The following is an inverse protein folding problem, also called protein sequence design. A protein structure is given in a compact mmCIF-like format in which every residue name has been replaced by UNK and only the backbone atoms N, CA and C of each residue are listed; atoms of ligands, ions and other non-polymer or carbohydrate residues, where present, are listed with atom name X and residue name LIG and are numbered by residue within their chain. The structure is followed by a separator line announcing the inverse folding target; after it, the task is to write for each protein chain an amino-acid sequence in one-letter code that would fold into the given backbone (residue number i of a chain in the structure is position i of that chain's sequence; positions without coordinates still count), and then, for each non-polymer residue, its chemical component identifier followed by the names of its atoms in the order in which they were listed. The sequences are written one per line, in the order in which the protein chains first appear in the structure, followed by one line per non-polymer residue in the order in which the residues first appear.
data_IF_448454923321
#
_entry.id   IF_448454923321
#
_cell.length_a   1.000
_cell.length_b   1.000
_cell.length_c   1.000
_cell.angle_alpha   90.00
_cell.angle_beta   90.00
_cell.angle_gamma   90.00
#
_symmetry.space_group_name_H-M   'P 1'
#
loop_
_entity.id
_entity.type
_entity.pdbx_description
1 polymer ?
#
# COMPACT_ATOMS: atom_id res chain seq x y z
N UNK A 1 42.39 -20.00 -36.51
CA UNK A 1 41.93 -19.27 -35.09
C UNK A 1 41.93 -20.20 -34.47
N UNK A 2 42.77 -19.47 -32.83
CA UNK A 2 42.86 -20.26 -32.00
C UNK A 2 41.79 -20.35 -31.11
N UNK A 3 42.09 -21.60 -30.66
CA UNK A 3 40.60 -22.43 -30.10
C UNK A 3 41.22 -21.82 -28.75
N UNK A 4 40.12 -21.11 -28.19
CA UNK A 4 40.36 -20.88 -26.65
C UNK A 4 40.29 -22.54 -25.36
N UNK A 5 41.11 -21.90 -24.63
CA UNK A 5 41.69 -23.19 -23.92
C UNK A 5 40.33 -23.49 -23.11
N UNK A 6 40.13 -24.74 -22.83
CA UNK A 6 38.92 -25.41 -21.86
C UNK A 6 38.23 -25.31 -20.68
N UNK A 7 38.94 -24.27 -20.22
CA UNK A 7 38.87 -23.47 -18.83
C UNK A 7 38.38 -22.59 -19.01
N UNK A 8 38.83 -21.46 -19.88
CA UNK A 8 37.79 -20.34 -20.47
C UNK A 8 36.30 -20.29 -20.71
N UNK A 9 35.62 -21.65 -21.04
CA UNK A 9 34.48 -21.70 -21.21
C UNK A 9 33.91 -22.49 -20.19
N UNK A 10 34.24 -23.08 -18.69
CA UNK A 10 33.76 -23.28 -17.61
C UNK A 10 33.69 -22.45 -17.24
N UNK A 11 34.45 -21.07 -17.20
CA UNK A 11 34.26 -19.86 -16.35
C UNK A 11 32.80 -18.92 -16.97
N UNK A 12 32.49 -18.66 -18.38
CA UNK A 12 31.74 -18.28 -18.92
C UNK A 12 30.47 -18.86 -18.45
N UNK A 13 30.38 -20.21 -18.71
CA UNK A 13 28.83 -20.50 -18.33
C UNK A 13 28.66 -20.71 -16.74
N UNK A 14 29.46 -20.08 -16.33
CA UNK A 14 29.47 -20.01 -14.54
C UNK A 14 28.96 -18.36 -14.32
N UNK A 15 29.30 -17.49 -14.70
CA UNK A 15 29.34 -15.98 -14.92
C UNK A 15 28.00 -15.41 -15.95
N UNK A 16 27.26 -16.41 -17.17
CA UNK A 16 26.08 -16.43 -17.51
C UNK A 16 24.83 -17.26 -16.71
N UNK A 17 25.41 -18.31 -15.90
CA UNK A 17 24.32 -18.71 -14.84
C UNK A 17 24.14 -18.01 -13.81
N UNK A 18 25.00 -16.80 -13.62
CA UNK A 18 24.81 -16.24 -12.20
C UNK A 18 24.27 -15.01 -12.81
N UNK A 19 24.80 -14.22 -14.08
CA UNK A 19 23.77 -13.29 -14.58
C UNK A 19 22.28 -13.49 -15.28
N UNK A 20 22.24 -14.77 -15.20
CA UNK A 20 21.00 -15.76 -15.28
C UNK A 20 19.74 -15.36 -13.80
N UNK A 21 20.55 -15.93 -13.29
CA UNK A 21 19.90 -15.99 -11.76
C UNK A 21 19.64 -14.85 -11.06
N UNK A 22 20.94 -13.93 -11.13
CA UNK A 22 20.59 -12.38 -11.01
C UNK A 22 19.37 -11.85 -11.54
N UNK A 23 19.14 -11.58 -12.31
CA UNK A 23 17.97 -11.12 -13.42
C UNK A 23 16.80 -11.81 -12.98
N UNK A 24 16.97 -13.14 -13.28
CA UNK A 24 15.55 -14.11 -12.31
C UNK A 24 14.95 -13.40 -11.21
N UNK A 25 16.19 -13.38 -9.88
CA UNK A 25 15.90 -12.77 -8.77
C UNK A 25 15.71 -11.11 -8.51
N UNK A 26 15.81 -10.09 -9.56
CA UNK A 26 15.36 -9.09 -9.77
C UNK A 26 14.14 -9.16 -10.51
N UNK A 27 13.62 -9.86 -11.22
CA UNK A 27 11.89 -9.91 -11.88
C UNK A 27 11.67 -10.15 -10.70
N UNK A 28 11.68 -11.30 -9.55
CA UNK A 28 10.66 -11.92 -8.79
C UNK A 28 10.71 -10.63 -7.69
N UNK A 29 11.51 -9.87 -7.53
CA UNK A 29 11.47 -8.73 -6.79
C UNK A 29 10.58 -7.60 -7.39
N UNK A 30 10.89 -7.44 -8.41
CA UNK A 30 10.04 -6.56 -9.55
C UNK A 30 8.35 -6.76 -9.55
N UNK A 31 8.20 -8.21 -9.78
CA UNK A 31 7.02 -8.73 -9.62
C UNK A 31 5.80 -8.69 -8.35
N UNK A 32 7.06 -8.87 -7.25
CA UNK A 32 6.58 -8.64 -5.45
C UNK A 32 6.09 -6.96 -5.15
N UNK A 33 6.80 -6.44 -5.68
CA UNK A 33 6.67 -5.15 -4.99
C UNK A 33 5.74 -4.28 -6.25
N UNK A 34 5.21 -4.82 -7.41
CA UNK A 34 4.33 -4.85 -8.03
C UNK A 34 2.64 -5.03 -7.85
N UNK A 35 3.02 -6.88 -7.33
CA UNK A 35 1.47 -7.18 -6.50
C UNK A 35 1.29 -6.47 -5.25
N UNK A 36 2.44 -6.21 -4.55
CA UNK A 36 2.25 -4.92 -3.05
C UNK A 36 1.74 -3.52 -3.23
N UNK A 37 1.96 -3.27 -4.86
CA UNK A 37 1.20 -2.12 -4.95
C UNK A 37 -0.05 -2.12 -5.39
N UNK A 38 -0.32 -2.74 -6.07
CA UNK A 38 -1.82 -3.37 -6.60
C UNK A 38 -2.42 -3.44 -5.84
N UNK A 39 -2.18 -4.41 -4.49
CA UNK A 39 -2.93 -4.64 -3.31
C UNK A 39 -2.93 -3.48 -2.26
N UNK A 40 -2.46 -2.60 -2.31
CA UNK A 40 -2.15 -1.53 -1.56
C UNK A 40 -3.16 -0.24 -1.76
N UNK A 41 -3.10 -0.66 -3.35
CA UNK A 41 -3.99 1.13 -4.15
C UNK A 41 -5.30 0.07 -4.60
N UNK A 42 -5.54 -1.60 -4.59
CA UNK A 42 -7.06 -1.88 -4.27
C UNK A 42 -7.75 -1.39 -3.18
N UNK A 43 -7.03 -2.03 -1.74
CA UNK A 43 -7.47 -1.86 -0.49
C UNK A 43 -8.28 -0.51 -0.15
N UNK A 44 -7.28 0.77 -0.59
CA UNK A 44 -7.31 1.95 -0.54
C UNK A 44 -8.59 2.42 -1.35
N UNK A 45 -8.48 1.93 -2.61
CA UNK A 45 -9.56 2.08 -3.25
C UNK A 45 -11.07 1.58 -2.97
N UNK A 46 -11.29 0.55 -2.43
CA UNK A 46 -12.31 -0.24 -1.90
C UNK A 46 -12.95 1.15 -0.46
N UNK A 47 -11.47 1.17 0.33
CA UNK A 47 -12.29 1.77 1.54
C UNK A 47 -12.90 3.34 0.90
N UNK A 48 -11.95 4.04 -0.03
CA UNK A 48 -13.04 5.02 -0.44
C UNK A 48 -13.83 5.08 -1.06
N UNK A 49 -14.19 3.97 -1.86
CA UNK A 49 -15.65 3.53 -2.06
C UNK A 49 -16.33 3.79 -1.16
N UNK A 50 -16.43 2.80 -0.22
CA UNK A 50 -17.08 2.31 0.72
C UNK A 50 -17.23 3.58 1.69
N UNK A 51 -16.58 4.82 2.64
CA UNK A 51 -16.74 6.40 2.55
C UNK A 51 -17.65 7.03 1.72
N UNK A 52 -17.68 6.85 0.14
CA UNK A 52 -18.09 7.85 -0.67
C UNK A 52 -19.57 7.18 -0.50
N UNK A 53 -19.83 5.99 -0.51
CA UNK A 53 -21.16 5.37 -0.07
C UNK A 53 -21.81 5.90 1.00
N UNK A 54 -21.33 5.77 1.70
CA UNK A 54 -21.11 6.36 2.74
C UNK A 54 -22.31 7.99 2.84
N UNK A 55 -20.86 8.86 2.77
CA UNK A 55 -21.35 9.97 2.46
C UNK A 55 -22.74 10.16 1.53
N UNK A 56 -22.94 9.79 0.48
CA UNK A 56 -23.59 9.05 -0.22
C UNK A 56 -25.18 9.27 -0.24
N UNK A 57 -25.09 8.07 0.91
CA UNK A 57 -26.24 7.66 1.59
C UNK A 57 -26.67 8.88 2.70
N UNK A 58 -25.98 9.75 3.22
CA UNK A 58 -26.32 10.23 4.25
C UNK A 58 -26.80 11.98 3.56
N UNK A 59 -25.99 11.77 2.52
CA UNK A 59 -26.93 12.77 1.41
C UNK A 59 -28.18 12.80 1.03
N UNK A 60 -28.33 11.67 0.43
CA UNK A 60 -29.71 11.80 -0.31
C UNK A 60 -30.99 11.18 1.28
N UNK A 61 -30.07 11.05 2.63
CA UNK A 61 -31.24 10.52 3.37
C UNK A 61 -31.93 12.29 3.33
N UNK A 62 -30.43 13.17 4.02
CA UNK A 62 -31.11 14.67 4.10
C UNK A 62 -31.67 15.42 3.12
N UNK A 63 -31.69 15.38 1.56
CA UNK A 63 -32.45 15.57 0.39
C UNK A 63 -34.16 15.21 0.56
N UNK A 64 -33.82 13.62 1.04
CA UNK A 64 -35.16 13.07 0.98
C UNK A 64 -36.17 13.35 2.03
N UNK A 65 -35.36 13.77 3.24
CA UNK A 65 -36.06 14.85 4.51
C UNK A 65 -36.52 15.95 3.86
N UNK A 66 -35.63 16.91 3.22
CA UNK A 66 -35.98 18.36 2.71
C UNK A 66 -37.17 18.26 1.28
N UNK A 67 -37.01 17.22 0.69
CA UNK A 67 -38.48 17.39 -0.21
C UNK A 67 -39.65 16.68 0.47
N UNK A 68 -39.36 15.42 1.31
CA UNK A 68 -41.07 15.39 2.22
C UNK A 68 -41.42 16.45 2.66
N UNK A 69 -40.39 17.44 3.58
CA UNK A 69 -40.52 19.18 4.18
C UNK A 69 -41.39 19.58 2.89
N UNK A 70 -40.79 19.77 1.88
CA UNK A 70 -41.29 20.64 0.53
C UNK A 70 -42.87 20.38 0.16
N UNK A 71 -42.82 18.90 -0.39
CA UNK A 71 -44.52 18.47 -0.44
C UNK A 71 -45.53 19.12 0.37
N UNK A 72 -45.08 18.75 1.78
CA UNK A 72 -46.33 18.50 2.85
C UNK A 72 -45.62 20.45 3.02
N UNK A 73 -45.77 21.06 3.42
CA UNK A 73 -45.05 22.56 2.92
C UNK A 73 -45.88 23.15 1.81
N UNK A 74 -46.13 22.95 0.67
CA UNK A 74 -46.48 22.92 -0.41
C UNK A 74 -48.07 22.68 -0.30
N UNK A 75 -48.39 21.80 -0.20
CA UNK A 75 -49.62 20.76 0.61
C UNK A 75 -50.42 21.77 1.43
N UNK A 76 -49.81 22.18 2.31
CA UNK A 76 -50.11 22.95 3.49
C UNK A 76 -50.72 24.33 2.70
N UNK A 77 -49.92 25.16 1.93
CA UNK A 77 -50.33 26.02 1.07
C UNK A 77 -51.44 26.06 0.45
N UNK A 78 -52.14 25.31 0.02
CA UNK A 78 -53.28 24.91 -1.08
C UNK A 78 -54.25 24.19 -0.54
N UNK A 79 -53.96 23.91 0.67
CA UNK A 79 -55.11 23.41 1.66
C UNK A 79 -55.59 24.91 2.46
N UNK A 80 -54.63 24.79 3.72
CA UNK A 80 -54.76 25.69 4.93
C UNK A 80 -54.10 25.50 5.69
N UNK A 81 -52.87 26.73 5.30
CA UNK A 81 -51.63 26.52 6.11
C UNK A 81 -51.39 26.43 7.59
N UNK A 82 -53.22 26.86 8.51
CA UNK A 82 -53.24 27.19 9.93
C UNK A 82 -53.63 25.71 10.16
N UNK A 83 -52.74 25.10 10.82
CA UNK A 83 -52.77 23.98 11.73
C UNK A 83 -53.30 24.41 13.52
N UNK A 84 -54.17 23.49 14.01
CA UNK A 84 -54.35 24.26 15.45
C UNK A 84 -52.51 24.24 16.21
N UNK A 85 -52.02 23.40 15.81
CA UNK A 85 -50.53 23.35 16.47
C UNK A 85 -50.12 24.76 16.10
N UNK A 86 -49.92 25.16 14.70
CA UNK A 86 -49.44 26.38 14.35
C UNK A 86 -49.87 27.99 14.79
N UNK A 87 -51.63 27.41 15.24
CA UNK A 87 -52.48 28.87 15.93
C UNK A 87 -51.85 28.86 17.21
N UNK A 88 -51.61 27.31 17.93
CA UNK A 88 -51.40 27.94 19.19
C UNK A 88 -49.74 28.11 19.72
N UNK A 89 -48.80 28.15 18.46
CA UNK A 89 -47.66 28.38 18.46
C UNK A 89 -47.41 29.72 17.95
N UNK A 90 -48.21 30.51 17.33
CA UNK A 90 -48.41 31.97 16.60
C UNK A 90 -49.02 32.84 17.49
N UNK A 91 -50.39 32.32 18.26
CA UNK A 91 -50.53 32.98 19.92
C UNK A 91 -49.67 33.62 20.73
N UNK A 92 -48.48 32.43 20.48
CA UNK A 92 -47.08 32.61 21.68
C UNK A 92 -46.36 33.48 21.61
N UNK A 93 -46.19 33.79 20.39
CA UNK A 93 -45.18 34.82 19.78
C UNK A 93 -45.22 36.32 20.31
N UNK A 94 -44.20 36.29 21.28
CA UNK A 94 -43.68 37.63 21.80
C UNK A 94 -43.34 38.28 20.68
N UNK A 95 -43.79 40.15 20.75
CA UNK A 95 -42.73 41.29 20.49
C UNK A 95 -42.27 42.04 21.17
N UNK A 96 -40.98 41.61 20.96
CA UNK A 96 -39.75 42.64 21.62
C UNK A 96 -39.45 43.84 21.07
N UNK A 97 -40.35 45.16 21.35
CA UNK A 97 -40.21 46.48 20.51
C UNK A 97 -39.01 47.30 19.91
N UNK A 98 -37.76 46.31 20.71
CA UNK A 98 -36.37 46.91 19.95
C UNK A 98 -35.59 45.39 18.92
N UNK A 99 -36.09 44.66 19.11
CA UNK A 99 -35.39 43.17 18.81
C UNK A 99 -36.49 42.37 18.17
N UNK A 100 -37.75 42.33 17.37
CA UNK A 100 -38.71 41.87 16.58
C UNK A 100 -39.67 40.80 17.57
N UNK A 101 -39.86 39.60 16.94
CA UNK A 101 -40.74 38.88 16.82
C UNK A 101 -39.63 37.68 17.55
N UNK A 102 -40.26 36.62 18.33
CA UNK A 102 -39.59 35.73 18.87
C UNK A 102 -40.91 34.92 19.64
N UNK A 103 -40.19 33.13 19.79
CA UNK A 103 -41.45 32.19 20.48
C UNK A 103 -40.41 31.64 21.56
N UNK A 104 -39.94 32.67 22.76
CA UNK A 104 -39.02 32.18 23.93
C UNK A 104 -39.79 31.23 24.57
N UNK A 105 -41.23 31.84 24.75
CA UNK A 105 -42.05 30.99 25.64
C UNK A 105 -42.93 30.21 24.74
N UNK A 106 -42.74 29.30 25.19
CA UNK A 106 -43.07 27.53 24.74
C UNK A 106 -44.47 27.09 25.35
N UNK A 107 -45.74 27.04 24.70
CA UNK A 107 -47.19 27.11 25.18
C UNK A 107 -46.65 25.78 26.61
N UNK A 108 -47.22 25.62 27.51
CA UNK A 108 -47.25 25.01 28.51
C UNK A 108 -48.30 23.50 28.09
N UNK A 109 -48.85 23.57 27.24
CA UNK A 109 -49.15 22.36 27.13
C UNK A 109 -48.69 21.33 25.44
N UNK A 110 -47.91 22.01 24.86
CA UNK A 110 -47.36 21.83 24.10
C UNK A 110 -45.55 20.98 24.16
N UNK A 111 -45.34 19.85 23.68
CA UNK A 111 -43.94 19.18 24.10
C UNK A 111 -42.96 19.98 23.81
N UNK A 112 -41.90 20.84 24.26
CA UNK A 112 -40.57 21.48 24.45
C UNK A 112 -39.67 20.68 22.81
N UNK A 113 -40.34 19.29 23.35
CA UNK A 113 -38.71 18.87 21.77
C UNK A 113 -39.33 18.43 20.92
N UNK A 114 -40.59 18.84 20.42
CA UNK A 114 -41.59 19.20 19.12
C UNK A 114 -41.04 20.82 18.71
N UNK A 115 -41.07 21.65 19.43
CA UNK A 115 -41.08 23.31 19.05
C UNK A 115 -39.32 23.85 18.95
N UNK A 116 -39.37 24.16 17.96
CA UNK A 116 -38.14 25.35 17.18
C UNK A 116 -38.37 26.43 17.90
N UNK A 117 -37.86 27.86 17.57
CA UNK A 117 -37.92 29.17 17.60
C UNK A 117 -37.88 29.78 16.53
N UNK A 118 -39.04 30.29 16.37
CA UNK A 118 -39.44 31.50 15.45
C UNK A 118 -38.84 32.62 16.10
N UNK A 119 -38.22 33.50 15.02
CA UNK A 119 -37.69 34.91 15.33
C UNK A 119 -37.83 35.56 13.94
N UNK A 120 -37.91 36.85 13.88
CA UNK A 120 -38.29 37.72 13.18
C UNK A 120 -38.20 39.20 13.49
N UNK A 121 -38.45 39.80 12.04
CA UNK A 121 -38.40 41.77 12.53
C UNK A 121 -39.46 41.94 12.54
N UNK A 122 -40.29 43.13 13.41
CA UNK A 122 -41.44 43.78 13.38
C UNK A 122 -42.11 44.08 12.26
N UNK A 123 -43.54 44.55 12.43
CA UNK A 123 -44.71 43.80 13.20
C UNK A 123 -44.61 42.76 13.19
N UNK A 124 -45.33 42.19 14.28
CA UNK A 124 -46.25 40.41 13.81
C UNK A 124 -46.97 41.06 13.25
N UNK A 125 -47.48 39.87 11.93
CA UNK A 125 -48.55 40.25 11.01
C UNK A 125 -49.78 39.86 11.55
N UNK A 126 -51.12 40.68 11.08
CA UNK A 126 -52.26 40.43 11.54
C UNK A 126 -53.15 40.56 10.23
N UNK A 127 -54.31 39.92 10.54
CA UNK A 127 -55.50 40.14 9.53
C UNK A 127 -55.34 39.39 8.43
N UNK A 128 -54.96 38.16 8.07
CA UNK A 128 -54.74 37.33 7.38
C UNK A 128 -53.91 37.37 5.53
N UNK A 129 -52.64 38.09 6.62
CA UNK A 129 -51.84 38.70 5.82
C UNK A 129 -50.60 37.20 4.89
N UNK A 130 -50.25 37.48 4.02
CA UNK A 130 -49.20 36.59 3.25
C UNK A 130 -47.89 36.21 4.38
N UNK A 131 -47.55 37.09 4.73
CA UNK A 131 -46.75 37.08 5.67
C UNK A 131 -47.24 35.95 6.99
N UNK A 132 -48.33 36.44 7.83
CA UNK A 132 -48.79 35.39 8.71
C UNK A 132 -49.06 34.07 8.18
N UNK A 133 -49.62 33.68 7.09
CA UNK A 133 -50.02 32.60 6.50
C UNK A 133 -48.80 31.89 6.15
N UNK A 134 -47.34 32.44 5.99
CA UNK A 134 -46.17 31.59 5.97
C UNK A 134 -45.42 31.28 6.95
N UNK A 135 -45.78 32.21 8.53
CA UNK A 135 -45.52 32.31 9.52
C UNK A 135 -46.00 30.90 10.26
N UNK A 136 -47.22 30.77 10.04
CA UNK A 136 -48.11 29.91 10.00
C UNK A 136 -48.00 27.92 9.65
N UNK A 137 -47.69 28.80 8.17
CA UNK A 137 -46.71 27.17 7.56
C UNK A 137 -45.84 26.91 8.21
N UNK A 138 -44.87 27.89 8.66
CA UNK A 138 -43.41 27.54 9.03
C UNK A 138 -43.58 26.84 10.68
N UNK A 139 -44.45 27.46 10.94
CA UNK A 139 -45.18 26.79 12.85
C UNK A 139 -45.78 25.49 12.50
N UNK A 140 -46.27 25.47 11.57
CA UNK A 140 -46.92 23.86 11.59
C UNK A 140 -45.76 22.57 10.50
N UNK A 141 -44.60 23.38 10.53
CA UNK A 141 -43.60 22.18 9.97
C UNK A 141 -42.83 21.59 11.39
N UNK A 142 -43.51 21.81 12.31
CA UNK A 142 -42.25 21.85 13.86
C UNK A 142 -42.02 20.16 13.98
N UNK A 143 -43.46 19.44 13.92
CA UNK A 143 -43.11 17.76 14.39
C UNK A 143 -42.05 17.17 12.73
N UNK A 144 -42.09 17.74 11.53
CA UNK A 144 -41.69 17.43 10.88
C UNK A 144 -39.93 17.60 10.81
N UNK A 145 -39.60 18.90 11.45
CA UNK A 145 -38.09 19.30 11.72
C UNK A 145 -37.83 18.24 12.88
N UNK A 146 -38.52 18.50 14.12
CA UNK A 146 -38.11 17.62 14.83
C UNK A 146 -37.79 16.38 14.64
N UNK A 147 -38.94 15.32 14.10
CA UNK A 147 -38.33 14.01 13.46
C UNK A 147 -37.13 13.74 12.35
N UNK A 148 -36.95 15.16 11.61
CA UNK A 148 -35.98 14.51 10.89
C UNK A 148 -34.20 14.99 11.55
N UNK A 149 -34.56 15.67 12.86
CA UNK A 149 -33.29 16.27 13.22
C UNK A 149 -33.36 15.00 14.38
N UNK A 150 -34.13 14.06 14.76
CA UNK A 150 -33.50 12.95 15.64
C UNK A 150 -33.85 11.89 14.80
N UNK A 151 -33.80 11.89 13.56
CA UNK A 151 -33.22 10.92 12.59
C UNK A 151 -31.97 11.04 11.99
N UNK A 152 -31.71 12.58 11.38
CA UNK A 152 -30.43 12.96 11.15
C UNK A 152 -29.29 13.25 12.57
N UNK A 153 -30.37 13.30 13.52
CA UNK A 153 -29.19 13.21 14.95
C UNK A 153 -27.56 13.80 14.86
N UNK A 154 -26.39 13.08 15.00
CA UNK A 154 -25.30 13.66 14.96
C UNK A 154 -24.99 14.19 13.69
N UNK A 155 -25.52 14.43 12.48
CA UNK A 155 -24.86 14.47 11.11
C UNK A 155 -25.60 16.18 11.09
N UNK A 156 -26.78 16.87 12.05
CA UNK A 156 -26.91 17.43 11.92
C UNK A 156 -26.90 19.00 12.85
N UNK A 157 -26.93 19.92 12.45
CA UNK A 157 -26.27 20.95 13.48
C UNK A 157 -27.88 21.83 13.22
N UNK A 158 -28.86 22.04 12.58
CA UNK A 158 -29.79 23.00 12.69
C UNK A 158 -30.63 22.65 11.19
N UNK A 159 -31.73 22.66 11.45
CA UNK A 159 -33.02 22.60 10.57
C UNK A 159 -33.98 23.48 11.08
N UNK A 160 -34.02 24.57 9.36
CA UNK A 160 -34.90 25.27 9.62
C UNK A 160 -35.39 25.90 8.36
N UNK A 161 -36.93 26.79 8.25
CA UNK A 161 -37.49 27.25 7.46
C UNK A 161 -36.91 29.00 7.72
N UNK A 162 -36.72 29.78 6.70
CA UNK A 162 -36.57 30.90 6.03
C UNK A 162 -37.23 31.39 5.57
N UNK A 163 -38.00 32.51 5.79
CA UNK A 163 -39.20 33.05 5.12
C UNK A 163 -38.50 34.72 4.17
N UNK A 164 -38.78 34.28 2.91
CA UNK A 164 -38.43 36.06 2.18
C UNK A 164 -38.82 36.99 2.72
N UNK A 165 -39.93 37.18 3.96
CA UNK A 165 -40.66 37.87 4.73
C UNK A 165 -39.85 38.27 5.93
N UNK A 166 -38.49 38.13 6.45
CA UNK A 166 -37.42 38.32 7.54
C UNK A 166 -38.18 37.83 8.78
N UNK A 167 -38.20 36.57 8.57
CA UNK A 167 -38.40 35.70 9.32
C UNK A 167 -37.87 34.16 9.28
N UNK A 168 -37.30 33.88 10.40
CA UNK A 168 -36.96 32.40 10.43
C UNK A 168 -37.23 31.77 11.17
N UNK A 169 -37.56 30.31 10.78
CA UNK A 169 -38.30 29.03 12.21
C UNK A 169 -36.91 28.25 12.04
N UNK A 170 -36.37 28.04 13.56
CA UNK A 170 -34.93 27.13 13.73
C UNK A 170 -35.45 25.97 14.60
N UNK A 171 -35.03 25.14 14.60
CA UNK A 171 -35.02 23.48 15.21
C UNK A 171 -33.17 23.17 15.08
N UNK A 172 -32.87 22.52 16.19
CA UNK A 172 -33.82 22.50 17.74
C UNK A 172 -34.19 24.21 18.33
N UNK A 173 -34.98 24.47 19.16
CA UNK A 173 -35.75 25.84 20.09
C UNK A 173 -33.90 26.05 20.79
N UNK A 174 -33.88 27.41 20.35
CA UNK A 174 -32.51 28.28 20.89
C UNK A 174 -33.57 29.29 21.39
N UNK A 175 -32.85 30.44 22.44
CA UNK A 175 -33.35 31.59 23.16
C UNK A 175 -33.21 32.77 21.82
N UNK A 176 -33.69 33.80 21.99
CA UNK A 176 -33.40 34.93 20.52
C UNK A 176 -32.55 35.53 21.11
N UNK A 177 -32.08 35.22 22.61
CA UNK A 177 -31.00 35.80 23.03
C UNK A 177 -29.38 35.22 22.58
N UNK A 178 -29.54 33.88 21.96
CA UNK A 178 -28.25 33.37 21.45
C UNK A 178 -28.45 33.19 19.79
N UNK A 179 -29.89 33.08 19.13
CA UNK A 179 -30.43 33.52 17.90
C UNK A 179 -31.18 33.73 17.21
N UNK A 180 -31.06 34.80 16.84
CA UNK A 180 -32.14 35.88 16.52
C UNK A 180 -32.16 36.10 14.89
N UNK A 181 -33.20 36.15 13.88
CA UNK A 181 -33.66 36.34 12.51
C UNK A 181 -32.33 38.19 12.32
N UNK A 182 -31.50 37.68 11.33
CA UNK A 182 -31.01 38.97 10.95
C UNK A 182 -31.17 39.26 9.17
N UNK A 183 -31.06 40.29 8.37
CA UNK A 183 -31.04 40.46 7.46
C UNK A 183 -30.08 39.92 6.36
N UNK A 184 -28.78 39.94 7.28
CA UNK A 184 -28.01 39.27 6.45
C UNK A 184 -27.30 38.19 6.10
N UNK A 185 -28.78 37.47 7.05
CA UNK A 185 -28.97 35.58 6.11
C UNK A 185 -29.15 35.46 4.85
N UNK A 186 -29.71 36.63 4.31
CA UNK A 186 -30.25 37.15 2.76
C UNK A 186 -28.65 36.92 2.01
N UNK A 187 -27.61 37.56 2.41
CA UNK A 187 -26.39 37.63 2.12
C UNK A 187 -25.41 36.24 1.87
N UNK A 188 -26.33 35.24 2.78
CA UNK A 188 -25.11 33.88 2.95
C UNK A 188 -24.98 33.47 1.68
N UNK A 189 -24.12 32.37 1.47
CA UNK A 189 -23.52 31.78 0.49
C UNK A 189 -25.30 30.88 -0.05
N UNK A 190 -25.47 30.02 1.14
CA UNK A 190 -26.78 28.90 0.88
C UNK A 190 -28.25 29.76 0.47
N UNK A 191 -28.29 31.03 0.71
CA UNK A 191 -29.36 31.75 0.44
C UNK A 191 -28.96 32.38 -1.36
N UNK A 192 -28.09 32.93 -1.48
CA UNK A 192 -27.90 33.08 -2.90
C UNK A 192 -27.35 32.53 -3.89
N UNK A 193 -26.87 31.35 -3.29
CA UNK A 193 -27.14 29.81 -4.48
C UNK A 193 -27.92 29.40 -5.15
N UNK A 194 -29.17 29.39 -4.14
CA UNK A 194 -30.36 29.39 -4.51
C UNK A 194 -31.26 29.98 -5.43
N UNK A 195 -31.37 31.21 -4.89
CA UNK A 195 -31.95 32.01 -5.58
C UNK A 195 -30.80 32.90 -6.92
N UNK A 196 -29.64 32.34 -7.31
CA UNK A 196 -29.26 32.94 -8.62
C UNK A 196 -29.85 31.61 -9.35
N UNK A 197 -30.10 30.80 -9.19
CA UNK A 197 -30.85 29.71 -9.99
C UNK A 197 -32.21 30.24 -10.83
N UNK A 198 -32.25 30.49 -12.15
CA UNK A 198 -33.73 30.21 -12.59
C UNK A 198 -33.18 29.48 -14.33
N UNK A 199 -34.46 28.22 -13.97
CA UNK A 199 -35.56 28.13 -12.93
C UNK A 199 -35.00 27.39 -11.33
N UNK A 200 -35.38 27.80 -10.03
CA UNK A 200 -35.93 26.74 -9.04
C UNK A 200 -35.09 25.61 -9.18
N UNK A 201 -34.14 25.27 -8.96
CA UNK A 201 -33.68 24.13 -8.90
C UNK A 201 -34.92 22.60 -7.93
N UNK A 202 -35.25 21.96 -8.50
CA UNK A 202 -36.30 20.66 -8.18
C UNK A 202 -35.01 20.43 -7.08
N UNK A 203 -33.85 19.92 -7.29
CA UNK A 203 -33.00 19.10 -6.28
C UNK A 203 -32.28 20.05 -5.03
N UNK A 204 -32.29 19.86 -3.91
CA UNK A 204 -31.08 20.47 -2.98
C UNK A 204 -30.14 20.78 -3.35
N UNK A 205 -29.55 21.93 -3.16
CA UNK A 205 -28.59 22.81 -3.27
C UNK A 205 -27.96 23.10 -2.32
N UNK A 206 -26.53 22.93 -2.34
CA UNK A 206 -25.32 22.48 -1.48
C UNK A 206 -24.29 24.01 -1.38
N UNK A 207 -24.41 24.39 -0.38
CA UNK A 207 -23.77 25.79 -0.06
C UNK A 207 -21.96 26.01 0.06
N UNK A 208 -21.64 26.49 -0.47
CA UNK A 208 -20.20 27.16 0.40
C UNK A 208 -19.85 27.00 1.54
N UNK A 209 -19.01 26.52 2.29
CA UNK A 209 -18.68 27.12 3.75
C UNK A 209 -18.83 28.65 4.24
N UNK A 210 -19.96 28.92 5.16
CA UNK A 210 -19.64 29.89 6.12
C UNK A 210 -19.68 29.81 7.61
N UNK A 211 -19.84 31.07 8.10
CA UNK A 211 -19.16 31.09 9.67
C UNK A 211 -20.93 31.29 9.96
N UNK A 212 -21.26 29.89 11.41
CA UNK A 212 -22.51 29.98 11.49
C UNK A 212 -22.77 31.25 12.51
N UNK A 213 -24.16 31.68 12.40
CA UNK A 213 -24.71 33.00 13.07
C UNK A 213 -24.26 32.38 14.64
N UNK A 214 -24.99 31.42 15.31
CA UNK A 214 -25.51 30.92 16.25
C UNK A 214 -24.11 30.19 17.22
N UNK A 215 -22.93 31.14 16.30
CA UNK A 215 -21.67 30.02 16.75
C UNK A 215 -21.40 28.89 17.11
N UNK A 216 -21.62 28.12 16.23
CA UNK A 216 -21.40 26.65 16.12
C UNK A 216 -20.00 26.47 15.43
N UNK A 217 -19.02 26.90 14.62
CA UNK A 217 -18.29 27.62 13.62
C UNK A 217 -18.61 27.39 12.24
N UNK A 218 -18.05 26.66 11.75
CA UNK A 218 -18.30 26.55 9.99
C UNK A 218 -18.94 25.59 9.97
N UNK A 219 -20.25 25.84 9.03
CA UNK A 219 -21.33 25.28 8.34
C UNK A 219 -21.03 25.04 6.69
N UNK A 220 -22.10 23.83 6.53
CA UNK A 220 -22.30 23.68 4.92
C UNK A 220 -24.11 23.57 5.11
N UNK A 221 -24.55 24.31 4.13
CA UNK A 221 -26.18 23.85 4.06
C UNK A 221 -26.48 23.29 2.92
N UNK A 222 -27.62 22.53 3.41
CA UNK A 222 -28.29 21.89 2.13
C UNK A 222 -29.90 22.39 2.21
N UNK A 223 -30.26 22.96 1.05
CA UNK A 223 -31.47 23.92 0.87
C UNK A 223 -32.28 23.74 -0.32
N UNK A 224 -33.34 23.47 -0.24
CA UNK A 224 -34.38 23.27 -0.69
C UNK A 224 -35.12 24.61 -1.22
N UNK A 225 -36.03 25.27 -2.63
CA UNK A 225 -37.12 26.43 -2.46
C UNK A 225 -38.33 26.25 -2.20
N UNK A 226 -38.78 26.41 -1.23
CA UNK A 226 -40.61 26.47 -1.13
C UNK A 226 -41.19 27.57 -2.43
N UNK A 227 -41.79 27.05 -3.15
CA UNK A 227 -42.42 27.64 -3.82
C UNK A 227 -43.91 28.04 -4.07
N UNK A 228 -44.45 29.23 -4.32
CA UNK A 228 -45.63 29.22 -4.83
C UNK A 228 -46.14 30.04 -5.64
N UNK A 229 -47.09 29.53 -6.52
CA UNK A 229 -47.41 30.32 -7.90
C UNK A 229 -46.10 30.76 -8.92
N UNK A 230 -45.14 30.00 -8.78
CA UNK A 230 -43.43 30.21 -9.31
C UNK A 230 -42.93 31.30 -8.44
N UNK A 231 -42.96 31.67 -7.65
CA UNK A 231 -42.84 32.46 -6.62
C UNK A 231 -41.77 31.97 -5.34
N UNK A 232 -40.34 31.66 -5.10
CA UNK A 232 -40.10 31.57 -4.16
C UNK A 232 -40.27 32.14 -2.82
N UNK A 233 -40.99 31.61 -2.04
CA UNK A 233 -41.69 31.89 -0.59
C UNK A 233 -40.53 31.66 1.09
N UNK A 234 -39.76 30.87 0.21
CA UNK A 234 -38.61 30.57 1.87
C UNK A 234 -37.98 29.53 1.02
N UNK A 235 -36.82 29.11 1.81
CA UNK A 235 -36.30 27.96 1.72
C UNK A 235 -36.21 27.03 2.82
N UNK A 236 -36.39 26.05 2.69
CA UNK A 236 -36.13 24.83 3.71
C UNK A 236 -34.55 24.24 3.94
N UNK A 237 -33.87 24.09 4.96
CA UNK A 237 -32.06 24.41 4.57
C UNK A 237 -32.14 22.94 6.55
N UNK A 238 -30.99 22.57 5.98
CA UNK A 238 -30.34 21.43 6.64
C UNK A 238 -28.71 22.08 6.92
N UNK A 239 -28.42 22.38 7.84
CA UNK A 239 -26.88 22.44 8.27
C UNK A 239 -26.18 21.52 9.04
N UNK A 240 -25.28 21.55 8.51
CA UNK A 240 -23.91 20.73 8.20
C UNK A 240 -22.60 21.40 8.79
N UNK A 241 -22.47 21.05 10.14
CA UNK A 241 -20.85 21.06 10.98
C UNK A 241 -19.88 20.90 10.02
N UNK A 242 -18.84 21.36 9.53
CA UNK A 242 -17.61 21.13 8.87
C UNK A 242 -16.71 19.96 9.93
N UNK A 243 -16.92 20.37 11.32
CA UNK A 243 -16.02 19.28 12.11
C UNK A 243 -16.94 18.13 12.30
N UNK A 244 -18.38 17.78 11.86
CA UNK A 244 -18.78 16.49 12.16
C UNK A 244 -18.36 16.05 10.45
N UNK A 245 -18.46 16.33 9.62
CA UNK A 245 -17.64 16.19 8.20
C UNK A 245 -16.22 15.30 9.25
N UNK A 246 -15.60 16.46 9.37
CA UNK A 246 -13.65 15.61 9.94
C UNK A 246 -14.29 14.77 10.75
N UNK A 247 -14.49 14.57 11.60
CA UNK A 247 -14.88 13.28 12.74
C UNK A 247 -15.37 12.53 12.08
N UNK A 248 -16.12 12.36 10.98
CA UNK A 248 -16.88 11.14 10.02
C UNK A 248 -15.41 11.26 9.09
N UNK A 249 -15.15 11.48 8.03
CA UNK A 249 -13.58 11.60 7.69
C UNK A 249 -12.13 10.74 8.52
N UNK A 250 -12.66 11.31 9.92
CA UNK A 250 -11.43 10.70 10.32
C UNK A 250 -11.78 8.98 11.14
N UNK A 251 -12.66 8.49 11.03
CA UNK A 251 -13.34 7.04 11.04
C UNK A 251 -12.95 6.17 10.17
N UNK A 252 -13.50 7.19 9.04
CA UNK A 252 -13.56 6.55 7.80
C UNK A 252 -12.30 6.51 7.32
N UNK A 253 -11.15 7.17 7.52
CA UNK A 253 -9.81 7.05 6.92
C UNK A 253 -8.99 5.88 6.48
N UNK A 254 -8.98 5.31 5.65
CA UNK A 254 -8.08 4.50 5.03
C UNK A 254 -6.56 3.87 6.10
N UNK A 255 -6.05 3.24 6.48
CA UNK A 255 -4.30 3.12 6.92
C UNK A 255 -3.52 3.94 6.98
N UNK A 256 -3.51 4.08 5.46
CA UNK A 256 -2.48 5.00 5.13
C UNK A 256 -3.34 6.51 4.26
N UNK A 257 -2.33 7.70 4.49
CA UNK A 257 -2.98 8.61 3.68
C UNK A 257 -4.09 9.78 4.19
N UNK A 258 -4.32 10.83 3.63
CA UNK A 258 -5.34 11.67 4.21
C UNK A 258 -6.49 11.71 3.41
N UNK A 259 -7.76 11.78 3.82
CA UNK A 259 -9.28 12.01 3.03
C UNK A 259 -9.22 13.37 2.94
N UNK A 260 -9.74 14.24 1.79
CA UNK A 260 -10.47 15.46 2.01
C UNK A 260 -11.48 15.31 0.88
N UNK A 261 -12.72 15.83 1.58
CA UNK A 261 -14.13 15.52 0.83
C UNK A 261 -14.27 17.55 0.09
N UNK A 262 -14.14 17.53 -0.91
CA UNK A 262 -14.57 18.69 -1.58
C UNK A 262 -15.56 18.77 -2.66
N UNK A 263 -16.12 20.14 -2.48
CA UNK A 263 -17.19 20.55 -3.35
C UNK A 263 -17.28 20.88 -4.61
N UNK A 264 -18.14 21.25 -5.43
CA UNK A 264 -17.73 21.68 -7.43
C UNK A 264 -17.21 22.87 -7.04
N UNK A 265 -16.66 23.88 -6.04
CA UNK A 265 -16.20 25.20 -6.23
C UNK A 265 -14.24 24.41 -6.19
N UNK A 266 -14.04 23.34 -5.77
CA UNK A 266 -13.08 23.11 -5.60
C UNK A 266 -12.23 23.28 -3.62
N UNK A 267 -13.55 23.45 -2.85
CA UNK A 267 -13.05 23.80 -1.75
C UNK A 267 -13.21 23.01 -1.06
N UNK A 268 -12.23 22.67 0.15
CA UNK A 268 -11.97 21.58 0.72
C UNK A 268 -13.04 21.86 1.82
N UNK A 269 -14.19 21.27 2.07
CA UNK A 269 -14.81 21.30 3.13
C UNK A 269 -14.52 20.32 4.53
N UNK A 270 -13.81 19.36 4.48
CA UNK A 270 -13.41 18.61 5.29
C UNK A 270 -12.07 17.74 5.16
N UNK A 271 -11.26 17.65 5.91
CA UNK A 271 -9.89 16.66 6.31
C UNK A 271 -9.98 15.58 7.21
N UNK A 272 -9.62 14.42 7.04
CA UNK A 272 -8.93 13.41 8.05
C UNK A 272 -7.78 13.79 9.08
N UNK A 273 -7.43 14.54 8.47
CA UNK A 273 -6.35 14.86 9.21
C UNK A 273 -5.64 16.36 9.70
N UNK A 274 -5.33 16.98 10.82
CA UNK A 274 -5.81 18.16 11.22
C UNK A 274 -4.54 19.17 10.32
N UNK A 275 -4.56 19.82 9.31
CA UNK A 275 -3.20 20.58 8.90
C UNK A 275 -3.86 21.33 7.58
N UNK A 276 -2.87 22.05 7.02
CA UNK A 276 -2.79 22.52 6.28
C UNK A 276 -2.92 22.02 4.81
N UNK A 277 -4.54 22.29 4.03
CA UNK A 277 -4.58 21.39 2.93
C UNK A 277 -3.62 21.72 1.83
N UNK A 278 -2.99 20.91 1.19
CA UNK A 278 -2.30 20.95 0.04
C UNK A 278 -3.13 21.51 -1.11
N UNK A 279 -2.66 22.58 -2.04
CA UNK A 279 -3.53 22.79 -3.15
C UNK A 279 -3.94 22.15 -3.93
N UNK A 280 -5.13 22.19 -4.44
CA UNK A 280 -5.52 20.92 -5.19
C UNK A 280 -5.54 21.36 -6.65
N UNK A 281 -4.71 20.44 -7.51
CA UNK A 281 -4.40 20.65 -9.08
C UNK A 281 -5.27 20.85 -9.73
N UNK A 282 -5.10 22.13 -10.46
CA UNK A 282 -6.39 21.83 -11.83
C UNK A 282 -6.73 20.79 -12.64
N UNK A 283 -6.30 19.01 -12.60
CA UNK A 283 -6.13 18.27 -13.39
C UNK A 283 -6.95 17.35 -12.33
N UNK A 284 -7.88 17.67 -11.30
CA UNK A 284 -7.41 16.36 -10.65
C UNK A 284 -9.63 16.31 -10.71
N UNK A 285 -9.63 16.63 -12.25
CA UNK A 285 -11.06 16.28 -12.48
C UNK A 285 -11.64 14.93 -13.25
N UNK A 286 -10.38 13.89 -13.09
CA UNK A 286 -10.44 12.75 -14.07
C UNK A 286 -10.48 11.94 -12.72
N UNK A 287 -11.63 10.49 -12.34
CA UNK A 287 -12.01 9.83 -11.47
C UNK A 287 -10.46 8.94 -11.61
N UNK A 288 -9.99 8.45 -10.50
CA UNK A 288 -8.66 7.07 -10.81
C UNK A 288 -7.54 7.86 -9.89
N UNK A 289 -6.79 6.96 -10.04
CA UNK A 289 -5.05 6.87 -9.17
C UNK A 289 -4.14 8.23 -10.41
N UNK A 290 -3.85 9.52 -9.58
CA UNK A 290 -2.75 10.11 -10.36
C UNK A 290 -1.92 10.53 -9.45
N UNK A 291 -0.98 10.71 -10.15
CA UNK A 291 1.22 11.01 -9.47
C UNK A 291 0.75 12.97 -9.38
N UNK A 292 0.74 13.23 -8.51
CA UNK A 292 0.93 14.64 -7.65
C UNK A 292 1.92 15.72 -6.52
N UNK A 293 2.94 15.67 -7.11
CA UNK A 293 3.70 16.84 -5.50
C UNK A 293 4.31 15.53 -4.75
N UNK A 294 4.80 14.30 -5.44
CA UNK A 294 5.52 13.29 -4.92
C UNK A 294 4.50 12.45 -3.70
N UNK A 295 3.16 12.28 -4.36
CA UNK A 295 2.27 12.04 -3.47
C UNK A 295 1.18 11.48 -4.51
N UNK A 296 0.54 10.38 -4.83
CA UNK A 296 -0.31 9.07 -5.16
C UNK A 296 -1.88 9.64 -4.04
N UNK A 297 -2.91 10.01 -5.55
CA UNK A 297 -4.11 10.55 -5.16
C UNK A 297 -5.00 9.80 -6.28
N UNK A 298 -6.18 9.49 -5.08
CA UNK A 298 -7.47 8.88 -5.74
C UNK A 298 -8.81 9.53 -5.78
N UNK A 299 -8.64 10.19 -6.85
CA UNK A 299 -10.06 11.17 -7.19
C UNK A 299 -11.21 10.29 -7.53
N UNK A 300 -12.51 10.62 -6.55
CA UNK A 300 -13.22 9.70 -6.78
C UNK A 300 -14.69 10.66 -6.33
N UNK A 301 -15.75 10.89 -7.10
CA UNK A 301 -16.86 11.74 -7.50
C UNK A 301 -18.00 10.86 -6.45
N UNK A 302 -18.48 11.38 -5.79
CA UNK A 302 -19.39 10.64 -4.75
C UNK A 302 -20.90 10.78 -5.32
N UNK A 303 -21.46 9.58 -5.92
CA UNK A 303 -22.74 9.44 -6.12
C UNK A 303 -23.78 10.30 -5.96
N UNK A 304 -24.49 10.84 -6.78
CA UNK A 304 -25.83 11.21 -6.38
C UNK A 304 -25.20 12.73 -5.35
N UNK A 305 -24.05 13.12 -5.96
CA UNK A 305 -23.67 14.74 -4.62
C UNK A 305 -22.79 15.75 -5.85
N UNK A 306 -22.87 16.15 -5.02
CA UNK A 306 -21.84 17.89 -6.00
C UNK A 306 -20.50 17.67 -5.32
N UNK A 307 -20.22 16.65 -4.65
CA UNK A 307 -18.87 16.21 -3.95
C UNK A 307 -17.85 15.54 -4.29
N UNK A 308 -16.46 15.54 -4.51
CA UNK A 308 -15.58 14.80 -4.60
C UNK A 308 -15.00 14.37 -3.37
N UNK A 309 -14.63 13.12 -3.30
CA UNK A 309 -13.89 12.27 -2.42
C UNK A 309 -12.42 12.53 -3.18
N UNK A 310 -11.20 13.20 -2.43
CA UNK A 310 -9.70 12.42 -2.74
C UNK A 310 -9.11 11.95 -1.75
N UNK A 311 -8.41 11.09 -1.69
CA UNK A 311 -6.93 10.78 -0.98
C UNK A 311 -5.80 10.65 -1.27
N UNK A 312 -5.22 11.12 -0.64
CA UNK A 312 -3.72 11.49 -0.95
C UNK A 312 -2.74 10.47 0.24
N UNK A 313 -1.75 10.51 -0.60
CA UNK A 313 -0.94 9.08 -0.23
C UNK A 313 0.45 9.62 -0.44
N UNK A 314 0.93 10.24 0.24
CA UNK A 314 2.39 10.84 0.22
C UNK A 314 3.38 9.46 -0.08
N UNK A 315 4.74 9.74 -0.67
CA UNK A 315 5.78 9.02 -1.12
C UNK A 315 5.99 8.43 0.02
N UNK A 316 6.16 8.92 1.14
CA UNK A 316 7.08 8.19 2.19
C UNK A 316 6.65 7.08 3.27
N UNK A 317 4.88 7.21 3.61
CA UNK A 317 4.14 6.20 4.01
C UNK A 317 3.64 5.26 2.62
N UNK A 318 4.20 5.44 1.42
CA UNK A 318 3.69 4.74 0.36
C UNK A 318 4.58 3.60 0.57
N UNK A 319 6.20 4.19 0.40
CA UNK A 319 7.41 3.34 0.50
C UNK A 319 7.70 2.40 1.74
N UNK A 320 6.47 2.71 3.22
CA UNK A 320 7.10 1.93 4.09
C UNK A 320 5.98 1.60 3.92
N UNK A 321 4.72 0.99 3.81
CA UNK A 321 3.68 0.14 3.07
C UNK A 321 4.28 -0.77 2.04
N UNK A 322 4.74 -0.31 1.22
CA UNK A 322 4.72 -1.42 0.02
C UNK A 322 6.38 -2.36 0.52
N UNK A 323 7.32 -1.68 1.50
CA UNK A 323 8.78 -2.44 2.19
C UNK A 323 7.54 -3.92 2.97
N UNK A 324 6.90 -2.83 4.03
CA UNK A 324 6.24 -3.92 5.14
C UNK A 324 5.70 -4.76 4.13
N UNK A 325 4.52 -4.73 3.21
CA UNK A 325 4.38 -5.51 2.11
C UNK A 325 4.81 -6.73 1.73
N UNK A 326 6.32 -6.50 1.25
CA UNK A 326 6.98 -6.85 0.30
C UNK A 326 7.89 -8.15 1.37
N UNK A 327 8.13 -7.30 2.33
CA UNK A 327 9.05 -8.02 3.59
C UNK A 327 9.37 -9.52 3.49
N UNK A 328 8.22 -10.55 3.27
CA UNK A 328 8.53 -11.51 3.55
C UNK A 328 8.70 -12.33 2.32
N UNK A 329 8.60 -11.93 0.96
CA UNK A 329 9.32 -12.03 -0.10
C UNK A 329 10.97 -11.71 -0.49
N UNK A 330 11.63 -10.38 0.39
CA UNK A 330 12.39 -10.21 0.11
C UNK A 330 13.01 -11.00 1.48
N UNK A 331 13.07 -11.13 2.25
CA UNK A 331 13.60 -12.34 3.50
C UNK A 331 13.52 -13.87 2.78
N UNK A 332 12.83 -13.94 2.23
CA UNK A 332 12.76 -15.54 1.17
C UNK A 332 13.98 -15.39 0.68
N UNK A 333 13.46 -14.40 -0.58
CA UNK A 333 15.23 -14.08 -1.07
C UNK A 333 16.28 -14.23 -0.75
N UNK A 334 16.64 -13.33 0.38
CA UNK A 334 18.10 -13.37 0.67
C UNK A 334 18.01 -14.49 1.37
N UNK A 335 17.42 -14.99 2.08
CA UNK A 335 17.64 -16.78 2.66
C UNK A 335 18.16 -17.58 0.94
N UNK A 336 17.17 -17.79 0.51
CA UNK A 336 17.79 -18.69 -1.08
C UNK A 336 19.10 -18.00 -1.42
N UNK A 337 19.43 -16.96 -1.70
CA UNK A 337 21.00 -16.50 -1.95
C UNK A 337 21.67 -17.33 -0.99
N UNK A 338 21.55 -16.86 0.28
CA UNK A 338 22.77 -16.88 1.20
C UNK A 338 22.81 -18.50 1.20
N UNK A 339 21.48 -19.63 1.05
CA UNK A 339 21.97 -21.12 1.03
C UNK A 339 22.51 -21.72 -0.18
N UNK A 340 22.35 -20.95 -1.10
CA UNK A 340 23.10 -21.16 -2.50
C UNK A 340 24.43 -20.61 -2.63
N UNK A 341 24.96 -19.54 -1.94
CA UNK A 341 26.19 -19.00 -1.60
C UNK A 341 27.19 -20.14 -0.87
N UNK A 342 26.51 -20.38 0.17
CA UNK A 342 26.93 -21.56 1.30
C UNK A 342 26.96 -22.99 0.39
N UNK A 343 25.80 -23.55 -0.56
CA UNK A 343 26.36 -24.67 -1.16
C UNK A 343 27.38 -24.68 -1.73
N UNK A 344 27.65 -23.79 -2.66
CA UNK A 344 28.68 -23.49 -3.26
C UNK A 344 29.93 -23.01 -2.78
N UNK A 345 29.84 -22.94 -1.45
CA UNK A 345 31.31 -22.92 -0.73
C UNK A 345 31.38 -23.94 -0.34
N UNK A 346 30.63 -24.65 0.31
CA UNK A 346 30.29 -26.18 0.73
C UNK A 346 30.81 -27.20 -0.07
N UNK A 347 30.86 -27.13 -1.80
CA UNK A 347 31.02 -27.66 -2.64
C UNK A 347 32.26 -27.80 -3.00
N UNK A 348 33.05 -26.32 -2.91
CA UNK A 348 34.18 -26.40 -3.02
C UNK A 348 35.37 -26.89 -2.11
N UNK A 349 35.12 -26.17 -1.12
CA UNK A 349 35.85 -26.80 0.25
C UNK A 349 35.59 -28.81 0.28
N UNK A 350 34.70 -29.03 -0.35
CA UNK A 350 34.52 -30.63 -0.23
C UNK A 350 35.40 -30.78 -1.23
N UNK A 351 35.27 -30.59 -2.08
CA UNK A 351 36.46 -31.15 -3.21
C UNK A 351 37.50 -30.89 -2.85
N UNK A 352 38.01 -29.46 -2.53
CA UNK A 352 39.46 -29.47 -2.05
C UNK A 352 39.86 -30.69 -0.72
N UNK A 353 38.83 -30.98 0.47
CA UNK A 353 39.11 -31.69 1.25
C UNK A 353 39.51 -33.04 0.68
N UNK A 354 38.51 -33.69 -0.09
CA UNK A 354 38.64 -34.79 -0.75
C UNK A 354 39.65 -34.80 -1.96
N UNK A 355 40.87 -34.00 -2.29
CA UNK A 355 41.76 -33.57 -3.27
C UNK A 355 42.80 -34.00 -2.23
N UNK A 356 42.87 -33.35 -1.07
CA UNK A 356 43.40 -33.34 0.31
C UNK A 356 43.70 -34.89 0.87
N UNK A 357 42.74 -35.56 0.65
CA UNK A 357 42.33 -36.88 1.57
C UNK A 357 42.91 -37.72 0.76
N UNK A 358 43.06 -37.81 -0.63
CA UNK A 358 43.08 -38.80 -1.81
C UNK A 358 44.65 -38.63 -2.25
N UNK A 359 45.60 -37.31 -2.67
CA UNK A 359 46.55 -37.43 -3.24
C UNK A 359 47.73 -36.99 -1.88
N UNK A 360 49.21 -37.72 -2.73
CA UNK A 360 50.02 -36.84 -1.79
C UNK A 360 50.50 -35.77 -2.17
N UNK A 361 50.34 -34.38 -0.68
CA UNK A 361 50.83 -33.17 -0.87
C UNK A 361 52.27 -32.98 -1.49
N UNK A 362 53.20 -33.86 -1.93
CA UNK A 362 54.74 -33.70 -2.12
C UNK A 362 54.63 -33.68 -3.84
N UNK A 363 53.96 -34.98 -3.93
CA UNK A 363 54.42 -35.28 -5.54
C UNK A 363 53.01 -35.40 -6.24
N UNK A 364 51.72 -35.15 -5.90
CA UNK A 364 50.46 -35.16 -6.35
C UNK A 364 49.60 -36.26 -7.13
N UNK A 365 51.07 -37.10 -6.98
CA UNK A 365 50.33 -38.53 -6.79
C UNK A 365 48.75 -39.21 -6.17
N UNK A 366 48.73 -40.24 -6.19
CA UNK A 366 47.55 -40.11 -4.90
C UNK A 366 48.39 -41.17 -4.35
N UNK A 367 47.91 -40.91 -2.34
CA UNK A 367 47.95 -41.19 -1.49
C UNK A 367 47.42 -42.84 -1.03
N UNK A 368 48.48 -43.17 0.08
CA UNK A 368 48.05 -44.48 0.11
C UNK A 368 46.04 -45.30 1.12
N UNK A 369 45.80 -44.09 1.36
CA UNK A 369 44.45 -43.99 1.66
C UNK A 369 43.85 -44.27 0.58
N UNK A 370 44.01 -43.63 -0.84
CA UNK A 370 43.19 -43.74 -1.75
C UNK A 370 43.23 -45.00 -2.43
N UNK A 371 43.98 -46.15 -1.94
CA UNK A 371 44.06 -47.63 -2.29
C UNK A 371 42.63 -48.70 -2.60
N UNK A 372 42.41 -48.42 -0.93
CA UNK A 372 40.84 -48.92 -1.25
C UNK A 372 39.63 -48.40 -1.97
N UNK A 373 39.65 -47.47 -2.41
CA UNK A 373 39.22 -46.33 -3.53
C UNK A 373 39.50 -47.04 -4.86
N UNK A 374 40.54 -47.11 -5.28
CA UNK A 374 40.80 -47.60 -6.88
C UNK A 374 40.38 -49.11 -6.55
N UNK A 375 41.03 -50.23 -5.99
CA UNK A 375 40.32 -51.33 -5.30
C UNK A 375 38.88 -51.53 -5.89
N UNK A 376 37.84 -50.71 -4.69
CA UNK A 376 36.49 -51.07 -5.45
C UNK A 376 35.72 -50.28 -6.90
N UNK A 377 37.06 -49.43 -6.93
CA UNK A 377 36.55 -48.83 -8.62
C UNK A 377 37.31 -50.00 -9.65
N UNK A 378 38.05 -50.59 -9.40
CA UNK A 378 38.05 -51.84 -10.49
C UNK A 378 37.14 -52.49 -10.38
N UNK A 379 36.85 -53.19 -9.03
CA UNK A 379 36.15 -54.35 -9.19
C UNK A 379 34.67 -53.78 -9.73
N UNK A 380 34.23 -52.63 -9.24
CA UNK A 380 32.76 -52.27 -9.67
C UNK A 380 32.79 -52.04 -11.70
N UNK A 381 34.02 -51.67 -11.95
CA UNK A 381 33.97 -52.23 -13.56
C UNK A 381 34.31 -52.96 -14.12
N UNK A 382 34.21 -54.14 -13.14
CA UNK A 382 34.00 -55.61 -14.32
C UNK A 382 35.50 -55.86 -14.17
N UNK A 383 36.16 -55.34 -13.64
CA UNK A 383 37.91 -55.81 -13.47
C UNK A 383 38.22 -57.47 -12.10
N UNK A 384 38.02 -58.68 -13.22
CA UNK A 384 38.66 -59.63 -12.14
C UNK A 384 39.75 -59.40 -11.26
N UNK A 385 40.83 -58.83 -12.08
CA UNK A 385 42.00 -59.36 -11.74
C UNK A 385 42.58 -57.60 -11.56
N UNK A 386 43.37 -57.15 -10.36
CA UNK A 386 43.89 -56.14 -10.38
C UNK A 386 45.07 -56.31 -10.45
N UNK A 387 46.47 -55.71 -11.46
CA UNK A 387 48.01 -55.80 -11.73
C UNK A 387 48.46 -54.81 -10.88
N UNK A 388 49.59 -54.97 -9.73
CA UNK A 388 50.14 -54.40 -8.80
C UNK A 388 51.58 -54.32 -9.36
N UNK A 389 52.10 -53.15 -9.82
CA UNK A 389 53.65 -52.87 -9.78
C UNK A 389 54.34 -51.84 -8.67
N UNK A 390 54.97 -52.60 -7.74
CA UNK A 390 55.42 -51.87 -6.72
C UNK A 390 56.76 -51.38 -7.05
N UNK A 391 57.61 -50.28 -7.07
CA UNK A 391 58.62 -49.84 -6.86
C UNK A 391 59.17 -48.79 -5.85
N UNK A 392 60.81 -48.35 -6.00
CA UNK A 392 61.17 -47.74 -4.87
C UNK A 392 62.33 -46.82 -5.51
N UNK A 393 62.92 -46.05 -5.16
CA UNK A 393 63.75 -45.01 -5.52
C UNK A 393 64.90 -45.66 -5.06
N UNK A 394 66.35 -46.10 -5.60
CA UNK A 394 67.14 -46.80 -5.50
C UNK A 394 67.88 -45.42 -5.13
N UNK A 395 68.86 -45.97 -3.71
CA UNK A 395 69.30 -45.22 -3.23
C UNK A 395 69.02 -43.99 -2.90
N UNK A 396 67.56 -43.75 -2.41
CA UNK A 396 67.05 -42.35 -2.35
C UNK A 396 67.86 -41.24 -0.84
N UNK A 397 68.38 -42.59 -0.03
CA UNK A 397 68.93 -41.68 1.26
C UNK A 397 69.87 -41.29 0.89
N UNK A 398 70.62 -41.70 0.08
CA UNK A 398 71.87 -41.34 -0.16
C UNK A 398 71.40 -39.76 -0.95
N UNK A 399 70.83 -39.46 -1.83
CA UNK A 399 70.79 -38.63 -2.50
C UNK A 399 69.79 -37.56 -1.03
N UNK A 400 69.33 -38.34 -0.36
CA UNK A 400 68.96 -36.90 0.77
C UNK A 400 70.40 -36.68 1.65
N UNK A 401 71.22 -37.42 1.99
CA UNK A 401 72.35 -36.98 2.65
C UNK A 401 73.23 -36.14 2.17
N UNK A 402 73.61 -37.11 1.11
CA UNK A 402 74.57 -35.51 -0.13
C UNK A 402 73.83 -34.33 -0.37
N UNK A 403 72.37 -33.82 -0.79
CA UNK A 403 72.33 -32.85 -1.69
C UNK A 403 70.86 -32.10 -0.60
N UNK A 404 70.50 -32.77 0.41
CA UNK A 404 69.75 -32.11 1.05
C UNK A 404 68.18 -32.59 0.78
N UNK A 405 67.24 -32.79 1.70
CA UNK A 405 65.87 -33.34 1.64
C UNK A 405 65.25 -32.66 0.41
N UNK A 406 65.27 -31.08 0.61
CA UNK A 406 64.66 -30.31 -0.43
C UNK A 406 65.25 -31.01 -2.07
N UNK A 407 66.19 -31.86 -2.54
CA UNK A 407 66.16 -32.29 -3.55
C UNK A 407 65.67 -33.37 -3.96
N UNK A 408 66.14 -34.22 -2.64
CA UNK A 408 65.18 -35.41 -2.44
C UNK A 408 62.92 -35.29 -2.78
N UNK A 409 63.19 -34.12 -2.36
CA UNK A 409 61.75 -33.91 -2.45
C UNK A 409 60.97 -33.46 -4.02
N UNK A 410 62.26 -33.06 -4.99
CA UNK A 410 62.04 -32.90 -6.39
C UNK A 410 62.02 -34.14 -7.26
N UNK A 411 63.26 -35.30 -6.58
CA UNK A 411 63.64 -36.28 -7.22
C UNK A 411 62.06 -36.67 -6.92
N UNK A 412 61.48 -36.84 -6.12
CA UNK A 412 59.90 -37.89 -6.51
C UNK A 412 59.02 -37.10 -6.66
N UNK A 413 59.20 -36.01 -7.17
CA UNK A 413 58.11 -34.87 -7.42
C UNK A 413 58.24 -35.37 -9.34
N UNK A 414 59.72 -35.10 -9.98
CA UNK A 414 60.19 -35.85 -11.18
C UNK A 414 59.70 -36.93 -11.74
N UNK A 415 59.87 -38.09 -10.65
CA UNK A 415 59.85 -39.36 -10.96
C UNK A 415 57.76 -39.38 -11.40
N UNK A 416 57.33 -39.08 -10.29
CA UNK A 416 55.88 -38.76 -10.71
C UNK A 416 55.69 -38.44 -12.06
N UNK A 417 56.40 -37.21 -12.24
CA UNK A 417 56.29 -36.58 -13.78
C UNK A 417 56.34 -37.45 -14.43
N UNK A 418 57.97 -38.35 -15.34
CA UNK A 418 58.35 -39.14 -15.73
C UNK A 418 57.30 -40.64 -15.86
N UNK A 419 56.41 -40.77 -14.97
CA UNK A 419 55.32 -41.81 -14.84
C UNK A 419 54.31 -41.43 -15.47
N UNK A 420 54.09 -40.28 -15.38
CA UNK A 420 52.78 -39.46 -16.04
C UNK A 420 52.00 -39.87 -17.60
N UNK A 421 53.24 -39.86 -18.42
CA UNK A 421 52.89 -40.58 -20.18
C UNK A 421 52.66 -41.89 -19.93
N UNK A 422 53.28 -42.63 -19.48
CA UNK A 422 52.73 -44.35 -19.44
C UNK A 422 51.78 -44.51 -18.93
N UNK A 423 51.06 -43.68 -18.10
CA UNK A 423 49.61 -44.08 -17.51
C UNK A 423 48.48 -43.80 -17.58
N UNK A 424 48.20 -44.95 -18.64
CA UNK A 424 46.35 -44.98 -19.19
C UNK A 424 45.49 -44.69 -17.87
N UNK A 425 43.98 -44.60 -18.59
CA UNK A 425 42.77 -44.98 -17.33
C UNK A 425 42.70 -45.41 -17.07
N UNK A 426 43.49 -46.73 -16.65
CA UNK A 426 43.34 -48.23 -16.60
C UNK A 426 44.24 -48.02 -15.23
N UNK A 427 45.30 -47.50 -15.70
CA UNK A 427 46.57 -47.05 -14.01
C UNK A 427 46.12 -46.36 -13.13
N UNK A 428 46.59 -46.49 -11.86
CA UNK A 428 46.75 -45.36 -11.00
C UNK A 428 47.88 -45.32 -10.05
N UNK A 429 48.37 -44.54 -10.18
CA UNK A 429 49.69 -44.54 -9.17
C UNK A 429 49.68 -43.40 -8.34
N UNK A 430 49.82 -44.51 -7.32
CA UNK A 430 49.77 -44.11 -5.30
C UNK A 430 51.11 -44.11 -5.14
N UNK A 431 51.33 -43.01 -4.19
CA UNK A 431 52.97 -42.75 -3.38
C UNK A 431 52.48 -43.58 -1.97
N UNK A 432 52.77 -44.95 -1.94
CA UNK A 432 52.86 -45.89 -0.80
C UNK A 432 53.11 -45.10 0.45
N UNK A 433 54.61 -44.61 0.68
CA UNK A 433 55.03 -44.54 1.83
C UNK A 433 56.87 -43.76 1.05
N UNK A 434 57.41 -42.78 2.02
CA UNK A 434 58.82 -42.19 1.77
C UNK A 434 58.86 -42.03 0.14
N UNK A 435 59.90 -43.34 -0.57
CA UNK A 435 60.55 -43.49 -1.54
C UNK A 435 60.04 -44.64 -2.66
N UNK A 436 58.37 -44.99 -1.33
CA UNK A 436 58.00 -46.05 -2.56
C UNK A 436 56.83 -45.87 -3.02
N UNK A 437 56.78 -46.24 -4.84
CA UNK A 437 55.01 -45.92 -5.02
C UNK A 437 54.91 -47.64 -5.62
N UNK A 438 53.36 -47.63 -5.50
CA UNK A 438 52.28 -48.61 -6.16
C UNK A 438 51.72 -48.23 -7.41
N UNK A 439 51.75 -49.14 -8.55
CA UNK A 439 50.82 -48.50 -9.66
C UNK A 439 50.32 -49.65 -9.76
N UNK A 440 48.60 -49.14 -9.74
CA UNK A 440 48.20 -50.04 -10.15
C UNK A 440 47.06 -50.54 -11.64
N UNK A 441 47.15 -51.53 -12.10
CA UNK A 441 46.68 -51.41 -13.34
C UNK A 441 45.43 -52.45 -13.09
N UNK A 442 44.22 -51.82 -13.38
CA UNK A 442 42.77 -52.50 -14.01
C UNK A 442 43.53 -53.70 -14.89
N UNK A 443 43.63 -54.79 -14.94
CA UNK A 443 43.89 -55.71 -16.27
C UNK A 443 42.70 -56.36 -16.84
N UNK A 444 43.16 -55.80 -18.15
CA UNK A 444 42.15 -56.26 -19.42
C UNK A 444 43.36 -56.47 -20.65
N UNK A 445 43.82 -57.35 -20.07
CA UNK A 445 44.79 -57.92 -20.41
C UNK A 445 46.41 -57.37 -21.20
N UNK A 446 46.67 -56.25 -20.33
CA UNK A 446 47.72 -55.38 -20.52
C UNK A 446 48.86 -56.29 -19.49
N UNK A 447 49.95 -56.50 -20.18
CA UNK A 447 51.13 -57.37 -19.78
C UNK A 447 51.84 -56.27 -18.62
N UNK A 448 52.04 -56.63 -17.21
CA UNK A 448 52.66 -56.12 -16.71
C UNK A 448 54.36 -55.66 -16.50
N UNK A 449 55.07 -56.72 -16.96
CA UNK A 449 55.99 -56.92 -17.19
C UNK A 449 56.71 -55.93 -17.97
N UNK A 450 56.24 -55.54 -19.36
CA UNK A 450 56.50 -54.39 -20.45
C UNK A 450 56.01 -53.44 -19.56
N UNK A 451 55.40 -52.83 -19.22
CA UNK A 451 54.98 -51.64 -18.11
C UNK A 451 56.12 -51.08 -17.22
N UNK A 452 56.54 -52.11 -16.30
CA UNK A 452 57.24 -52.22 -15.33
C UNK A 452 58.77 -51.97 -15.80
N UNK A 453 59.09 -52.48 -17.04
CA UNK A 453 60.20 -52.23 -17.62
C UNK A 453 60.48 -51.19 -18.16
N UNK A 454 59.17 -50.65 -19.00
CA UNK A 454 59.46 -49.26 -19.34
C UNK A 454 59.41 -47.77 -18.52
N UNK A 455 58.86 -48.48 -16.91
CA UNK A 455 58.64 -46.71 -16.05
C UNK A 455 60.33 -47.42 -15.80
N UNK A 456 61.03 -48.47 -15.50
CA UNK A 456 62.37 -48.27 -15.17
C UNK A 456 63.11 -47.86 -16.23
N UNK A 457 63.01 -48.20 -17.35
CA UNK A 457 64.28 -47.41 -18.15
C UNK A 457 63.74 -46.12 -17.90
N UNK A 458 62.43 -45.65 -18.53
CA UNK A 458 61.99 -44.01 -18.65
C UNK A 458 62.73 -43.36 -17.21
N UNK A 459 62.51 -43.79 -16.15
CA UNK A 459 63.51 -43.12 -14.74
C UNK A 459 64.95 -43.43 -14.51
N UNK A 460 65.61 -44.45 -15.45
CA UNK A 460 66.96 -44.70 -15.26
C UNK A 460 67.67 -43.95 -16.11
N UNK A 461 67.06 -43.74 -17.33
CA UNK A 461 67.99 -43.40 -18.32
C UNK A 461 67.78 -41.74 -18.51
N UNK A 462 66.29 -41.14 -17.20
CA UNK A 462 66.29 -39.64 -17.45
C UNK A 462 67.47 -39.10 -16.79
N UNK A 463 67.85 -37.82 -17.53
CA UNK A 463 69.31 -36.63 -16.82
C UNK A 463 69.11 -35.86 -15.94
N UNK A 464 69.65 -36.51 -14.56
CA UNK A 464 69.07 -36.24 -13.26
C UNK A 464 69.90 -35.10 -12.81
N UNK A 465 71.08 -34.64 -13.81
CA UNK A 465 72.20 -33.49 -13.13
C UNK A 465 71.06 -32.17 -13.35
N UNK A 466 70.13 -31.90 -13.70
CA UNK A 466 69.68 -30.80 -13.54
C UNK A 466 68.90 -30.48 -12.42
N UNK A 467 68.78 -31.51 -11.29
CA UNK A 467 68.15 -31.86 -10.35
C UNK A 467 69.24 -32.13 -8.86
N UNK A 468 70.12 -33.15 -9.58
CA UNK A 468 70.83 -33.70 -8.42
C UNK A 468 72.24 -33.74 -9.18
N UNK A 469 73.14 -32.11 -9.30
CA UNK A 469 74.21 -32.48 -10.06
C UNK A 469 75.75 -33.21 -9.60
#
# INVERSE_FOLDING_TARGET
MPTLPPAFAKYRLQWLLLGFSLLLLLLLLLLALQHAFRQITELNRRDVINTAAQLSNQHQRMEAFLEAMRGQAEERLRSNPQSVLSRQLYQALQVDGEHGINLDRIPVDLPPALIGNLTGLNPLPHGGSQREARMHLALSLSPLLATASKLLDKDVAWIYFTGTDDFIYLYPWVPSSQFRFDPAIYHKSYWQEVLGRHPPSEHATLSRPYQDFAGRGQMITLSQPITQSDQIIGLLSIDIQTSTLEQTLRRLAPQIGTLFLVNQHRQILASSQSGTAPPLAREASREGYHWQQSALQLVYPIPATPLTLIHRISLLPLLQMLLWQSATALLTLLCLVVATLSSLRSRRLNRRLNYLSSHDALTGAFNRHHFDAVERRYAQAGSHHIGAIMFDCDHFKQVNDRFGHGIGDQVLIRLVQLCQPLLTRECTLIRWGGEEFLLLVADKGLSLAPLAEQLRLRIAEHDWTEIAP
#
